data_IF_478608937373
#
_entry.id   IF_478608937373
#
_cell.length_a   1.000
_cell.length_b   1.000
_cell.length_c   1.000
_cell.angle_alpha   90.00
_cell.angle_beta   90.00
_cell.angle_gamma   90.00
#
_symmetry.space_group_name_H-M   'P 1'
#
loop_
_entity.id
_entity.type
_entity.pdbx_description
1 polymer ?
#
# COMPACT_ATOMS: atom_id res chain seq x y z
N UNK A 1 -7.35 -20.09 -10.50
CA UNK A 1 -5.96 -18.93 -10.51
C UNK A 1 -5.73 -18.72 -9.01
N UNK A 2 -4.30 -18.07 -8.85
CA UNK A 2 -3.86 -18.72 -7.22
C UNK A 2 -4.59 -16.67 -6.98
N UNK A 3 -4.95 -16.58 -5.95
CA UNK A 3 -4.41 -14.84 -5.47
C UNK A 3 -3.46 -14.30 -4.74
N UNK A 4 -2.78 -13.81 -4.52
CA UNK A 4 -2.09 -13.28 -3.45
C UNK A 4 -1.91 -11.91 -3.20
N UNK A 5 -1.03 -11.58 -2.23
CA UNK A 5 -0.80 -10.22 -1.56
C UNK A 5 -0.08 -9.22 -2.12
N UNK A 6 -0.19 -7.97 -2.10
CA UNK A 6 0.69 -7.10 -2.24
C UNK A 6 0.93 -6.42 -1.50
N UNK A 7 2.24 -6.21 -0.41
CA UNK A 7 2.91 -5.52 0.65
C UNK A 7 3.69 -3.87 0.36
N UNK A 8 3.27 -3.21 0.42
CA UNK A 8 3.68 -2.01 0.38
C UNK A 8 4.09 -1.08 1.46
N UNK A 9 5.17 -0.48 1.66
CA UNK A 9 5.59 0.62 2.65
C UNK A 9 5.36 1.96 1.95
N UNK A 10 4.72 2.66 3.04
CA UNK A 10 5.21 4.42 2.17
C UNK A 10 5.40 5.07 3.22
N UNK A 11 6.07 6.06 3.45
CA UNK A 11 6.93 7.02 4.23
C UNK A 11 6.84 8.56 3.59
N UNK A 12 6.52 9.43 4.53
CA UNK A 12 6.67 10.90 4.29
C UNK A 12 7.84 11.58 2.92
N UNK A 13 9.07 10.80 3.00
CA UNK A 13 10.08 10.84 1.49
C UNK A 13 9.46 10.55 0.89
N UNK A 14 8.78 9.82 0.61
CA UNK A 14 8.17 9.11 -0.71
C UNK A 14 7.80 10.27 -1.87
N UNK A 15 7.94 10.05 -2.91
CA UNK A 15 6.87 11.03 -4.11
C UNK A 15 5.76 10.35 -4.37
N UNK A 16 4.69 11.13 -4.33
CA UNK A 16 3.34 10.81 -4.96
C UNK A 16 2.83 10.22 -6.35
N UNK A 17 4.23 10.98 -6.90
CA UNK A 17 4.09 10.68 -8.47
C UNK A 17 5.01 9.04 -8.89
N UNK A 18 5.99 9.08 -7.64
CA UNK A 18 6.22 7.21 -7.70
C UNK A 18 5.61 6.64 -7.29
N UNK A 19 5.07 6.80 -6.12
CA UNK A 19 4.00 5.55 -5.89
C UNK A 19 3.01 5.31 -6.76
N UNK A 20 2.26 6.68 -7.08
CA UNK A 20 0.87 6.44 -8.32
C UNK A 20 2.16 5.52 -9.87
N UNK A 21 2.91 5.74 -10.01
CA UNK A 21 4.12 4.80 -11.46
C UNK A 21 3.93 3.28 -10.26
N UNK A 22 4.00 3.29 -9.14
CA UNK A 22 4.16 1.56 -8.61
C UNK A 22 3.21 1.33 -8.40
N UNK A 23 2.16 1.60 -7.81
CA UNK A 23 1.03 1.16 -8.03
C UNK A 23 0.38 0.65 -9.55
N UNK A 24 0.50 1.73 -10.10
CA UNK A 24 -0.34 1.54 -11.61
C UNK A 24 0.29 0.06 -11.96
N UNK A 25 2.06 0.04 -11.72
CA UNK A 25 2.55 -0.82 -12.87
C UNK A 25 2.21 -2.19 -12.21
N UNK A 26 1.64 -2.81 -10.85
CA UNK A 26 0.98 -3.63 -9.84
C UNK A 26 0.08 -3.67 -10.55
N UNK A 27 -0.85 -2.94 -10.80
CA UNK A 27 -2.39 -3.07 -11.11
C UNK A 27 -2.66 -3.49 -12.51
N UNK A 28 -1.37 -3.34 -13.26
CA UNK A 28 -1.46 -3.57 -14.78
C UNK A 28 -0.72 -4.92 -14.98
N UNK A 29 -0.26 -5.57 -14.19
CA UNK A 29 0.00 -7.32 -14.15
C UNK A 29 -1.02 -7.73 -14.84
N UNK A 30 -0.77 -8.79 -15.08
CA UNK A 30 -1.30 -10.23 -15.95
C UNK A 30 -2.04 -10.38 -15.19
N UNK A 31 -1.26 -10.89 -13.64
CA UNK A 31 -1.85 -11.69 -12.82
C UNK A 31 -2.30 -10.79 -11.69
N UNK A 32 -3.59 -10.45 -11.40
CA UNK A 32 -4.26 -9.17 -10.77
C UNK A 32 -4.26 -9.85 -9.06
N UNK A 33 -3.80 -8.74 -7.87
CA UNK A 33 -3.92 -9.22 -6.60
C UNK A 33 -5.09 -8.71 -6.34
N UNK A 34 -5.89 -9.44 -5.72
CA UNK A 34 -6.92 -9.16 -4.91
C UNK A 34 -7.10 -8.70 -3.42
N UNK A 35 -5.42 -8.08 -2.52
CA UNK A 35 -5.60 -7.46 -1.87
C UNK A 35 -4.54 -7.33 -1.61
N UNK A 36 -4.23 -5.94 -1.58
CA UNK A 36 -3.07 -4.56 -1.47
C UNK A 36 -3.05 -3.90 -0.46
N UNK A 37 -1.77 -4.11 0.46
CA UNK A 37 -1.96 -3.75 1.63
C UNK A 37 -0.99 -2.64 1.50
N UNK A 38 -0.81 -1.58 2.10
CA UNK A 38 -0.46 -0.50 2.37
C UNK A 38 0.01 0.05 3.51
N UNK A 39 1.37 0.49 3.95
CA UNK A 39 1.33 0.22 5.69
C UNK A 39 2.26 1.73 4.98
N UNK A 40 1.05 2.77 5.93
CA UNK A 40 1.88 3.79 6.10
C UNK A 40 2.67 4.55 7.21
N UNK A 41 4.21 4.40 6.92
CA UNK A 41 4.98 4.46 8.19
C UNK A 41 5.07 5.71 8.73
N UNK A 42 4.28 5.90 9.67
CA UNK A 42 4.47 7.00 10.04
C UNK A 42 3.32 8.46 9.10
N UNK A 43 3.15 9.64 9.69
CA UNK A 43 2.31 10.92 9.05
C UNK A 43 3.09 10.63 7.88
N UNK A 44 1.74 10.90 6.61
CA UNK A 44 2.19 11.13 5.37
C UNK A 44 1.77 13.00 4.81
N UNK A 45 3.00 13.29 3.81
CA UNK A 45 1.75 14.47 3.15
C UNK A 45 0.40 14.52 2.79
N UNK A 46 0.18 15.50 2.30
CA UNK A 46 -1.21 15.65 2.24
C UNK A 46 -1.09 14.45 0.35
N UNK A 47 -0.25 15.00 -0.46
CA UNK A 47 -0.20 14.54 -1.54
C UNK A 47 0.34 12.95 -1.64
N UNK A 48 0.80 12.16 -0.74
CA UNK A 48 0.77 10.88 -0.80
C UNK A 48 -0.49 10.70 -0.31
N UNK A 49 -1.40 11.19 1.19
CA UNK A 49 -2.34 10.87 1.53
C UNK A 49 -3.53 10.52 0.29
N UNK A 50 -3.68 11.89 -0.34
CA UNK A 50 -4.69 11.64 -1.63
C UNK A 50 -4.35 11.00 -2.50
N UNK A 51 -3.01 10.19 -2.53
CA UNK A 51 -3.11 9.57 -3.80
C UNK A 51 -3.52 8.32 -3.36
N UNK A 52 -3.11 7.73 -2.59
CA UNK A 52 -3.93 6.57 -1.54
C UNK A 52 -4.68 6.59 -1.18
N UNK A 53 -5.66 7.64 -0.84
CA UNK A 53 -7.27 7.43 -1.16
C UNK A 53 -8.30 7.53 -3.02
N UNK A 54 -7.36 7.95 -3.36
CA UNK A 54 -7.95 7.88 -4.82
C UNK A 54 -7.60 6.50 -5.08
N UNK A 55 -6.87 5.42 -4.69
CA UNK A 55 -7.12 4.01 -5.86
C UNK A 55 -8.09 3.17 -4.34
N UNK A 56 -8.06 3.60 -2.97
CA UNK A 56 -8.92 3.29 -2.61
C UNK A 56 -10.30 3.23 -2.67
N UNK A 57 -10.66 4.47 -3.38
CA UNK A 57 -11.94 4.79 -3.59
C UNK A 57 -12.36 3.83 -5.14
N UNK A 58 -10.49 3.93 -5.80
CA UNK A 58 -11.15 3.86 -7.34
C UNK A 58 -11.40 1.96 -7.52
N UNK A 59 -10.68 1.29 -6.41
CA UNK A 59 -11.04 -0.22 -6.16
C UNK A 59 -11.47 -0.66 -4.91
N UNK A 60 -12.83 -0.36 -4.55
CA UNK A 60 -13.34 -0.89 -3.71
C UNK A 60 -13.16 -2.21 -3.16
N UNK A 61 -12.77 -2.69 -1.71
CA UNK A 61 -12.40 -3.99 -1.31
C UNK A 61 -11.20 -4.19 -1.92
N UNK A 62 -10.19 -3.92 -2.80
CA UNK A 62 -8.56 -4.25 -2.73
C UNK A 62 -7.78 -3.68 -2.18
N UNK A 63 -8.10 -2.52 -1.39
CA UNK A 63 -7.15 -1.69 -0.56
C UNK A 63 -7.12 -1.97 1.00
N UNK A 64 -6.12 -2.60 1.42
CA UNK A 64 -6.06 -2.47 2.90
C UNK A 64 -5.18 -1.20 3.47
N UNK A 65 -5.62 -0.12 4.05
CA UNK A 65 -4.41 1.02 4.91
C UNK A 65 -4.32 0.51 5.99
N UNK A 66 -3.03 0.46 6.79
CA UNK A 66 -2.37 0.38 7.87
C UNK A 66 -1.93 1.31 8.18
N UNK A 67 -2.02 2.31 9.15
CA UNK A 67 -1.62 3.32 9.64
C UNK A 67 -0.55 3.37 11.17
N UNK A 68 0.70 3.91 10.62
CA UNK A 68 1.77 3.38 11.97
C UNK A 68 1.82 4.95 12.48
N UNK A 69 1.51 5.41 13.90
CA UNK A 69 1.52 6.34 14.66
C UNK A 69 2.96 7.14 14.45
N UNK A 70 3.79 6.41 13.99
CA UNK A 70 5.01 7.12 13.60
C UNK A 70 5.85 6.22 12.84
N UNK A 71 7.23 6.64 12.01
CA UNK A 71 7.76 5.94 11.51
C UNK A 71 8.79 4.98 12.20
N UNK A 72 8.54 3.61 12.02
CA UNK A 72 8.90 2.32 12.98
C UNK A 72 9.99 1.69 12.06
N UNK A 73 10.30 2.39 10.70
CA UNK A 73 11.36 1.60 9.84
C UNK A 73 10.93 0.59 8.63
N UNK A 74 11.06 0.51 8.23
CA UNK A 74 10.77 -0.18 6.88
C UNK A 74 10.25 -1.79 7.69
N UNK A 75 11.16 -2.19 8.14
CA UNK A 75 11.22 -3.78 8.55
C UNK A 75 10.31 -3.56 9.27
N UNK A 76 9.94 -2.82 10.66
CA UNK A 76 8.71 -3.17 11.59
C UNK A 76 7.42 -2.90 10.58
N UNK A 77 7.35 -1.93 9.80
CA UNK A 77 6.13 -1.42 8.80
C UNK A 77 5.85 -2.66 7.87
N UNK A 78 6.54 -3.43 7.22
CA UNK A 78 6.52 -4.83 6.60
C UNK A 78 5.60 -5.77 7.21
N UNK A 79 6.51 -6.13 8.38
CA UNK A 79 5.69 -7.01 9.42
C UNK A 79 4.33 -6.72 10.24
N UNK A 80 3.85 -5.17 10.52
CA UNK A 80 2.47 -5.03 10.69
C UNK A 80 1.66 -5.15 9.67
N UNK A 81 2.74 -5.47 8.20
CA UNK A 81 1.47 -5.43 6.82
C UNK A 81 1.48 -7.12 7.11
N UNK A 82 2.25 -7.33 7.13
CA UNK A 82 2.09 -9.16 6.78
C UNK A 82 1.14 -9.45 8.29
N UNK A 83 0.94 -8.95 8.95
CA UNK A 83 0.27 -9.66 9.98
C UNK A 83 -1.55 -9.24 9.47
N UNK A 84 -1.35 -8.37 8.64
CA UNK A 84 -2.67 -8.24 8.14
C UNK A 84 -2.93 -9.26 6.79
N UNK A 85 -2.27 -9.80 6.29
CA UNK A 85 -1.96 -10.17 4.89
C UNK A 85 -3.19 -11.21 5.05
N UNK A 86 -4.24 -11.90 4.10
CA UNK A 86 -5.07 -12.89 4.01
C UNK A 86 -4.96 -13.98 3.09
N UNK A 87 -3.96 -13.77 2.39
CA UNK A 87 -3.21 -14.94 1.29
C UNK A 87 -1.42 -14.72 1.38
N UNK A 88 -1.36 -15.95 1.60
CA UNK A 88 0.17 -16.15 1.63
C UNK A 88 0.84 -16.50 0.79
#
# INVERSE_FOLDING_TARGET
MENYSVLMSVYYKEQAENLREAIDSILNQTVKTNEFIIVKDGPLTEKLDNTIKEYVEEYPGVFKIITLEKNMGLAKALNKGIEQCSNE
#
